data_IF_976810709506
#
_entry.id   IF_976810709506
#
_cell.length_a   1.000
_cell.length_b   1.000
_cell.length_c   1.000
_cell.angle_alpha   90.00
_cell.angle_beta   90.00
_cell.angle_gamma   90.00
#
_symmetry.space_group_name_H-M   'P 1'
#
loop_
_entity.id
_entity.type
_entity.pdbx_description
1 polymer ?
#
# COMPACT_ATOMS: atom_id res chain seq x y z
N UNK A 1 -12.27 7.42 24.12
CA UNK A 1 -11.55 8.11 23.10
C UNK A 1 -10.57 7.02 22.28
N UNK A 2 -10.66 6.83 21.40
CA UNK A 2 -10.22 5.84 20.25
C UNK A 2 -8.66 6.75 19.58
N UNK A 3 -7.81 5.57 20.00
CA UNK A 3 -6.32 6.49 19.12
C UNK A 3 -6.63 6.65 17.68
N UNK A 4 -6.01 7.46 17.22
CA UNK A 4 -5.74 7.53 15.49
C UNK A 4 -5.32 6.17 14.97
N UNK A 5 -4.19 5.54 15.72
CA UNK A 5 -4.00 4.49 14.87
C UNK A 5 -4.92 2.95 14.86
N UNK A 6 -5.54 2.93 16.35
CA UNK A 6 -7.07 2.31 16.29
C UNK A 6 -7.86 2.05 15.31
N UNK A 7 -8.05 3.49 15.22
CA UNK A 7 -9.20 4.10 14.31
C UNK A 7 -8.90 3.36 12.85
N UNK A 8 -7.23 3.67 12.17
CA UNK A 8 -6.77 3.56 10.83
C UNK A 8 -6.66 1.74 10.69
N UNK A 9 -6.54 1.23 11.72
CA UNK A 9 -6.57 -0.40 12.27
C UNK A 9 -8.45 -0.46 11.70
N UNK A 10 -9.69 -0.07 12.03
CA UNK A 10 -10.64 -0.12 12.00
C UNK A 10 -11.18 -0.37 10.69
N UNK A 11 -10.78 1.75 9.97
CA UNK A 11 -11.15 1.29 8.95
C UNK A 11 -10.20 0.64 7.46
N UNK A 12 -8.96 0.14 8.15
CA UNK A 12 -8.80 -1.09 7.01
C UNK A 12 -9.48 -2.35 7.16
N UNK A 13 -9.80 -2.72 8.49
CA UNK A 13 -10.67 -4.07 8.39
C UNK A 13 -11.76 -3.82 7.38
N UNK A 14 -12.44 -2.80 7.79
CA UNK A 14 -13.78 -2.75 7.06
C UNK A 14 -13.52 -2.53 6.27
N UNK A 15 -12.82 -2.18 5.36
CA UNK A 15 -12.03 -1.97 3.76
C UNK A 15 -12.03 -3.22 3.01
N UNK A 16 -11.04 -4.08 4.12
CA UNK A 16 -10.82 -5.67 3.38
C UNK A 16 -12.13 -6.54 3.30
N UNK A 17 -13.02 -5.96 4.28
CA UNK A 17 -13.70 -6.97 4.18
C UNK A 17 -15.20 -6.86 3.11
N UNK A 18 -14.94 -5.34 2.81
CA UNK A 18 -15.89 -4.93 1.86
C UNK A 18 -14.90 -5.14 0.28
N UNK A 19 -13.78 -5.66 0.68
CA UNK A 19 -13.00 -6.07 -1.00
C UNK A 19 -13.11 -8.04 -0.87
N UNK A 20 -13.41 -8.63 0.08
CA UNK A 20 -14.00 -9.93 0.23
C UNK A 20 -14.76 -9.68 -1.12
N UNK A 21 -15.84 -9.12 -1.09
CA UNK A 21 -16.79 -9.73 -2.36
C UNK A 21 -16.28 -9.54 -3.15
N UNK A 22 -15.56 -8.89 -4.06
CA UNK A 22 -14.82 -8.59 -4.93
C UNK A 22 -13.76 -9.09 -5.40
N UNK A 23 -13.06 -10.31 -4.27
CA UNK A 23 -11.65 -10.74 -4.84
C UNK A 23 -11.82 -12.42 -4.32
N UNK A 24 -11.32 -13.07 -5.12
CA UNK A 24 -10.97 -14.53 -4.26
C UNK A 24 -10.27 -13.94 -3.36
N UNK A 25 -10.24 -15.26 -1.79
CA UNK A 25 -9.84 -15.09 -0.99
C UNK A 25 -8.00 -15.06 -0.77
N UNK A 26 -7.68 -15.62 -1.17
CA UNK A 26 -6.20 -15.82 -1.76
C UNK A 26 -5.60 -14.57 -2.33
N UNK A 27 -6.54 -13.88 -2.58
CA UNK A 27 -6.10 -11.98 -3.55
C UNK A 27 -6.73 -11.10 -2.13
N UNK A 28 -7.41 -10.99 -1.46
CA UNK A 28 -7.88 -10.40 -0.29
C UNK A 28 -6.63 -10.99 0.80
N UNK A 29 -6.29 -11.86 0.65
CA UNK A 29 -5.15 -12.01 1.97
C UNK A 29 -3.85 -11.54 1.28
N UNK A 30 -3.39 -11.50 -0.02
CA UNK A 30 -2.38 -10.99 -0.39
C UNK A 30 -2.48 -9.11 -0.22
N UNK A 31 -3.77 -8.77 -0.22
CA UNK A 31 -4.00 -7.11 -0.07
C UNK A 31 -3.91 -6.79 1.21
N UNK A 32 -4.17 -7.82 2.42
CA UNK A 32 -4.40 -7.81 3.74
C UNK A 32 -3.09 -7.88 4.30
N UNK A 33 -2.19 -8.98 3.53
CA UNK A 33 -0.68 -8.64 4.12
C UNK A 33 0.12 -7.44 3.84
N UNK A 34 -0.26 -6.63 2.46
CA UNK A 34 0.04 -5.52 1.96
C UNK A 34 -0.32 -4.72 3.19
N UNK A 35 -1.14 -4.16 3.44
CA UNK A 35 -1.71 -3.74 4.43
C UNK A 35 -0.91 -3.65 5.86
N UNK A 36 -0.70 -5.06 6.17
CA UNK A 36 -0.24 -5.28 7.15
C UNK A 36 1.03 -4.84 7.44
N UNK A 37 1.66 -5.09 6.38
CA UNK A 37 3.40 -4.93 6.40
C UNK A 37 3.48 -3.36 6.16
N UNK A 38 2.44 -2.41 5.44
CA UNK A 38 2.47 -1.15 5.39
C UNK A 38 2.06 -0.12 7.05
N UNK A 39 1.66 -0.46 7.53
CA UNK A 39 0.74 -0.13 8.75
C UNK A 39 1.84 0.86 9.52
N UNK A 40 2.27 -0.80 9.98
CA UNK A 40 4.15 -0.27 10.80
C UNK A 40 5.00 0.33 10.21
N UNK A 41 4.85 -0.16 9.25
CA UNK A 41 6.09 0.56 8.61
C UNK A 41 6.08 2.25 7.76
N UNK A 42 4.73 2.70 8.03
CA UNK A 42 4.63 3.88 7.13
C UNK A 42 4.18 4.77 8.80
N UNK A 43 3.96 4.40 9.73
CA UNK A 43 3.40 4.58 10.76
C UNK A 43 4.20 5.94 11.26
N UNK A 44 3.80 7.29 10.82
CA UNK A 44 4.24 8.58 11.42
C UNK A 44 4.97 9.70 10.12
N UNK A 45 4.75 8.67 9.28
CA UNK A 45 5.21 9.31 8.35
C UNK A 45 4.08 10.33 6.85
N UNK A 46 4.83 11.09 6.61
CA UNK A 46 4.05 11.77 6.06
C UNK A 46 4.50 12.30 4.28
N UNK A 47 3.57 12.27 3.67
CA UNK A 47 3.80 12.61 1.85
C UNK A 47 3.64 13.95 1.84
N UNK A 48 4.32 14.21 0.61
CA UNK A 48 4.52 15.76 -0.31
C UNK A 48 3.45 16.83 0.39
N UNK A 49 2.30 16.25 0.25
CA UNK A 49 0.84 17.15 0.79
C UNK A 49 0.82 17.20 2.14
N UNK A 50 1.64 16.79 2.93
CA UNK A 50 1.27 16.71 4.32
C UNK A 50 0.17 15.57 4.86
N UNK A 51 -0.26 14.85 3.91
CA UNK A 51 -1.01 13.83 4.18
C UNK A 51 -0.47 12.25 5.33
N UNK A 52 -1.16 11.78 5.71
CA UNK A 52 -0.18 10.49 6.25
C UNK A 52 -0.02 9.44 5.31
N UNK A 53 0.56 8.90 4.85
CA UNK A 53 1.57 8.36 4.04
C UNK A 53 0.62 7.18 4.35
N UNK A 54 0.49 6.59 5.25
CA UNK A 54 -0.62 5.29 5.36
C UNK A 54 -2.36 5.80 4.64
N UNK A 55 -2.74 6.61 5.27
CA UNK A 55 -3.73 7.25 4.77
C UNK A 55 -4.02 7.57 2.83
N UNK A 56 -2.67 7.87 2.53
CA UNK A 56 -2.49 8.62 1.07
C UNK A 56 -2.37 6.90 0.37
N UNK A 57 -1.46 5.90 0.87
CA UNK A 57 -2.10 4.50 -0.25
C UNK A 57 -3.12 3.59 0.16
N UNK A 58 -3.71 3.91 1.24
CA UNK A 58 -5.19 3.05 0.83
C UNK A 58 -5.98 4.31 0.50
N UNK A 59 -6.10 5.30 0.67
CA UNK A 59 -7.00 6.17 -0.05
C UNK A 59 -6.16 5.56 -2.18
N UNK A 60 -5.28 5.77 -2.24
CA UNK A 60 -4.65 5.50 -3.60
C UNK A 60 -5.86 4.10 -4.03
N UNK A 61 -5.13 2.97 -3.14
CA UNK A 61 -5.94 1.48 -3.04
C UNK A 61 -7.08 1.74 -3.57
N UNK A 62 -7.72 2.32 -2.29
CA UNK A 62 -9.33 2.40 -2.93
C UNK A 62 -10.16 3.12 -4.26
N UNK A 63 -9.22 4.03 -4.81
CA UNK A 63 -9.80 4.23 -5.88
C UNK A 63 -9.23 3.11 -7.01
N UNK A 64 -8.59 2.52 -6.58
CA UNK A 64 -8.04 1.49 -7.94
C UNK A 64 -9.09 0.20 -7.94
N UNK A 65 -9.14 -0.02 -6.59
CA UNK A 65 -10.05 -1.00 -6.36
C UNK A 65 -11.51 -0.94 -7.09
N UNK A 66 -12.19 0.69 -7.00
CA UNK A 66 -12.89 0.73 -7.70
C UNK A 66 -13.58 1.10 -8.85
N UNK A 67 -11.93 1.00 -9.42
CA UNK A 67 -11.68 1.14 -10.88
C UNK A 67 -11.57 -0.38 -11.06
N UNK A 68 -11.75 -1.48 -10.77
CA UNK A 68 -11.71 -2.95 -10.79
C UNK A 68 -9.98 -3.08 -11.34
N UNK A 69 -9.66 -2.60 -10.83
CA UNK A 69 -7.53 -2.85 -11.20
C UNK A 69 -7.49 -4.46 -10.11
N UNK A 70 -6.57 -5.51 -11.06
CA UNK A 70 -6.04 -6.38 -10.08
C UNK A 70 -5.61 -6.57 -8.80
N UNK A 71 -5.59 -7.53 -8.18
CA UNK A 71 -5.21 -7.41 -6.62
C UNK A 71 -3.62 -7.21 -6.59
N UNK A 72 -3.05 -7.40 -7.12
CA UNK A 72 -1.58 -7.35 -7.09
C UNK A 72 -1.53 -5.46 -7.68
N UNK A 73 -1.95 -5.55 -8.51
CA UNK A 73 -1.88 -3.72 -8.76
C UNK A 73 -2.20 -2.88 -7.31
N UNK A 74 -3.15 -3.52 -6.62
CA UNK A 74 -4.16 -2.72 -5.37
C UNK A 74 -2.25 -3.44 -4.05
N UNK A 75 -2.11 -4.36 -4.36
CA UNK A 75 -1.02 -4.49 -3.17
C UNK A 75 0.23 -3.37 -3.49
N UNK A 76 0.20 -3.40 -4.38
CA UNK A 76 1.50 -2.41 -4.71
C UNK A 76 1.37 -1.05 -4.70
N UNK A 77 0.18 -0.80 -4.95
CA UNK A 77 0.21 0.77 -4.25
C UNK A 77 0.24 0.71 -2.75
N UNK A 78 -0.33 0.07 -2.09
CA UNK A 78 -0.17 -0.10 -0.97
C UNK A 78 1.58 -0.23 -0.53
N UNK A 79 1.72 -0.50 -0.99
CA UNK A 79 3.62 -1.22 -0.59
C UNK A 79 4.43 -0.21 -1.46
N UNK A 80 4.06 1.13 -1.74
CA UNK A 80 4.59 1.64 -3.04
C UNK A 80 6.00 2.64 -2.29
N UNK A 81 5.55 3.12 -1.35
CA UNK A 81 6.65 3.39 -0.44
C UNK A 81 7.93 2.68 0.54
N UNK A 82 7.32 1.34 0.64
CA UNK A 82 8.21 0.56 1.38
C UNK A 82 9.26 0.38 0.75
N UNK A 83 10.79 0.53 -0.47
CA UNK A 83 11.48 1.20 -0.89
C UNK A 83 12.75 2.22 -0.03
N UNK A 84 11.46 3.32 0.50
CA UNK A 84 12.23 4.06 1.37
C UNK A 84 12.48 3.69 2.85
N UNK A 85 12.05 2.73 3.16
CA UNK A 85 12.11 2.39 4.66
C UNK A 85 12.66 0.80 4.89
N UNK A 86 12.82 0.55 3.77
CA UNK A 86 13.38 -1.38 4.39
C UNK A 86 14.58 -1.18 3.21
N UNK A 87 15.52 -1.51 3.52
CA UNK A 87 16.58 -2.14 2.94
C UNK A 87 17.08 -2.64 1.76
N UNK A 88 16.23 -4.03 2.73
CA UNK A 88 16.20 -4.96 1.64
C UNK A 88 14.47 -5.40 0.89
N UNK A 89 14.25 -4.42 1.37
CA UNK A 89 12.42 -4.14 0.09
C UNK A 89 12.43 -5.06 -1.00
N UNK A 90 13.61 -5.25 -2.09
CA UNK A 90 13.16 -5.88 -3.05
C UNK A 90 13.17 -7.03 -2.79
N UNK A 91 13.89 -7.86 -2.35
CA UNK A 91 14.09 -9.48 -1.90
C UNK A 91 13.11 -9.77 -0.99
N UNK A 92 12.19 -9.06 0.02
CA UNK A 92 11.22 -9.36 0.97
C UNK A 92 9.75 -9.19 0.58
N UNK A 93 9.52 -7.89 -0.72
CA UNK A 93 8.62 -7.98 -1.34
C UNK A 93 8.86 -9.18 -2.51
N UNK A 94 9.42 -9.47 -2.96
CA UNK A 94 9.76 -10.59 -3.91
C UNK A 94 9.37 -12.18 -3.29
N UNK A 95 9.72 -12.42 -2.25
CA UNK A 95 9.54 -13.51 -0.96
C UNK A 95 8.08 -13.41 -0.74
N UNK A 96 7.68 -12.87 -0.04
CA UNK A 96 6.23 -12.27 0.24
C UNK A 96 5.35 -12.27 -0.67
N UNK A 97 5.07 -11.36 -1.91
CA UNK A 97 4.14 -10.77 -2.50
C UNK A 97 4.41 -11.08 -3.80
N UNK A 98 5.71 -11.91 -4.40
CA UNK A 98 5.85 -12.20 -5.35
C UNK A 98 6.10 -11.18 -6.31
N UNK A 99 6.62 -11.21 -7.80
CA UNK A 99 7.62 -10.81 -8.51
C UNK A 99 6.82 -9.70 -9.39
N UNK A 100 5.94 -9.80 -9.62
CA UNK A 100 4.94 -8.91 -10.09
C UNK A 100 4.49 -7.99 -9.22
N UNK A 101 4.29 -8.26 -7.99
CA UNK A 101 4.12 -7.01 -7.14
C UNK A 101 5.80 -6.51 -7.06
N UNK A 102 6.72 -6.86 -6.44
CA UNK A 102 7.80 -6.24 -6.32
C UNK A 102 8.07 -5.47 -7.80
N UNK A 103 7.99 -5.69 -8.95
CA UNK A 103 8.04 -5.02 -10.41
C UNK A 103 7.33 -3.98 -10.53
N UNK A 104 6.08 -3.91 -9.35
CA UNK A 104 5.18 -2.88 -10.18
C UNK A 104 5.18 -1.91 -8.80
N UNK A 105 5.86 -2.20 -7.86
CA UNK A 105 6.34 -1.36 -7.02
C UNK A 105 7.73 -0.50 -6.84
N UNK A 106 8.36 -1.42 -7.82
CA UNK A 106 9.53 -0.68 -7.88
C UNK A 106 9.11 0.61 -9.38
N UNK A 107 8.12 -0.21 -10.43
CA UNK A 107 7.60 0.80 -11.05
C UNK A 107 7.32 2.09 -10.57
N UNK A 108 6.37 1.99 -9.53
CA UNK A 108 5.54 3.53 -8.79
C UNK A 108 6.35 4.30 -8.05
N UNK A 109 7.72 3.17 -7.35
CA UNK A 109 8.43 4.29 -6.49
C UNK A 109 9.87 4.89 -7.86
N UNK A 110 10.08 4.63 -8.68
CA UNK A 110 10.77 5.57 -9.77
C UNK A 110 9.93 6.58 -10.63
N UNK A 111 8.50 6.77 -10.67
CA UNK A 111 7.40 7.65 -10.99
C UNK A 111 7.43 8.49 -9.68
N UNK A 112 8.00 7.95 -8.61
CA UNK A 112 7.46 8.95 -7.32
C UNK A 112 8.53 9.89 -7.56
N UNK A 113 9.80 8.96 -7.34
CA UNK A 113 11.56 9.85 -7.44
C UNK A 113 11.04 10.65 -8.65
N UNK A 114 10.77 10.63 -9.62
CA UNK A 114 10.60 11.67 -11.14
C UNK A 114 9.49 12.74 -10.46
N UNK A 115 8.55 12.45 -9.92
CA UNK A 115 8.02 13.46 -9.43
C UNK A 115 8.28 14.44 -8.59
N UNK A 116 8.88 14.13 -7.74
CA UNK A 116 9.66 14.76 -6.59
C UNK A 116 10.52 15.58 -7.25
N UNK A 117 11.73 14.96 -7.95
CA UNK A 117 12.31 15.76 -9.05
C UNK A 117 12.13 16.57 -10.04
N UNK A 118 10.82 17.12 -10.51
CA UNK A 118 10.33 17.93 -11.45
C UNK A 118 9.30 18.82 -10.41
N UNK A 119 9.73 18.53 -9.08
CA UNK A 119 8.95 19.48 -8.21
C UNK A 119 9.60 20.43 -7.55
N UNK A 120 11.24 20.32 -8.08
CA UNK A 120 12.15 21.00 -7.13
C UNK A 120 12.33 22.05 -8.53
#
# INVERSE_FOLDING_TARGET
>A
MVSNQQQSSENIRTWLDALASAFAPAETGLIRRACELAGPLYEGQIELTGAPLLQHALGAAEILAGMHMDHETIAATILHAAPEYLDDWAERLEKDFGAQVKMLVEGISRMEQIRQFSEI
#
